data_IF_950230886591
#
_entry.id   IF_950230886591
#
_cell.length_a   1.000
_cell.length_b   1.000
_cell.length_c   1.000
_cell.angle_alpha   90.00
_cell.angle_beta   90.00
_cell.angle_gamma   90.00
#
_symmetry.space_group_name_H-M   'P 1'
#
loop_
_entity.id
_entity.type
_entity.pdbx_description
1 polymer ?
#
# COMPACT_ATOMS: atom_id res chain seq x y z
N UNK A 1 18.38 -6.12 2.85
CA UNK A 1 18.07 -4.51 2.09
C UNK A 1 16.54 -3.89 2.76
N UNK A 2 16.22 -2.67 3.10
CA UNK A 2 14.76 -2.16 3.65
C UNK A 2 14.35 -1.23 2.21
N UNK A 3 12.88 -1.64 2.01
CA UNK A 3 12.51 -0.64 0.63
C UNK A 3 11.39 -0.15 1.05
N UNK A 4 10.27 0.85 0.61
CA UNK A 4 8.94 0.88 0.56
C UNK A 4 8.74 1.76 -0.67
N UNK A 5 7.94 1.18 -1.09
CA UNK A 5 7.10 1.86 -2.47
C UNK A 5 5.84 2.25 -2.30
N UNK A 6 5.31 3.28 -2.24
CA UNK A 6 3.69 4.19 -2.39
C UNK A 6 3.08 3.89 -3.77
N UNK A 7 2.14 3.02 -3.62
CA UNK A 7 1.66 3.11 -5.13
C UNK A 7 -0.14 4.39 -5.32
N UNK A 8 -0.40 4.92 -5.51
CA UNK A 8 -1.71 5.52 -5.90
C UNK A 8 -2.83 4.73 -6.81
N UNK A 9 -3.80 4.57 -5.85
CA UNK A 9 -4.88 2.86 -6.19
C UNK A 9 -5.92 3.81 -6.68
N UNK A 10 -6.55 4.09 -7.83
CA UNK A 10 -8.31 4.79 -7.47
C UNK A 10 -9.25 3.64 -6.82
N UNK A 11 -10.20 4.06 -6.26
CA UNK A 11 -10.82 3.30 -5.28
C UNK A 11 -12.30 4.57 -5.09
N UNK A 12 -13.12 4.20 -6.21
CA UNK A 12 -14.52 5.17 -6.68
C UNK A 12 -13.91 5.80 -7.28
N UNK A 13 -14.51 7.29 -5.94
CA UNK A 13 -14.12 8.88 -6.98
C UNK A 13 -13.15 9.49 -6.15
N UNK A 14 -11.87 8.86 -5.81
CA UNK A 14 -11.11 9.25 -4.45
C UNK A 14 -9.76 8.09 -5.26
N UNK A 15 -8.87 8.77 -5.22
CA UNK A 15 -7.34 7.86 -5.29
C UNK A 15 -6.50 7.74 -3.77
N UNK A 16 -6.31 6.72 -3.56
CA UNK A 16 -6.09 6.22 -2.07
C UNK A 16 -4.54 5.81 -2.20
N UNK A 17 -3.46 6.11 -1.16
CA UNK A 17 -2.18 5.19 -0.84
C UNK A 17 -1.97 4.00 -0.84
N UNK A 18 -1.84 3.50 -1.41
CA UNK A 18 -1.13 1.72 -0.98
C UNK A 18 0.12 1.40 -0.70
N UNK A 19 0.99 1.17 0.29
CA UNK A 19 2.46 1.00 0.44
C UNK A 19 2.57 -0.64 0.75
N UNK A 20 3.77 -1.11 0.27
CA UNK A 20 4.83 -2.04 0.12
C UNK A 20 5.97 -2.00 0.62
N UNK A 21 6.26 -2.85 1.43
CA UNK A 21 7.45 -2.73 2.74
C UNK A 21 8.24 -4.12 2.42
N UNK A 22 9.51 -3.44 2.05
CA UNK A 22 10.40 -5.09 1.66
C UNK A 22 11.08 -5.14 3.96
N UNK A 23 11.11 -5.45 4.76
CA UNK A 23 11.80 -4.84 5.49
C UNK A 23 12.97 -5.81 5.73
N UNK A 24 13.89 -4.97 7.07
CA UNK A 24 14.70 -5.36 6.61
C UNK A 24 15.26 -6.77 7.04
N UNK A 25 16.26 -7.41 6.99
CA UNK A 25 16.29 -8.53 7.32
C UNK A 25 16.28 -9.06 8.48
N UNK A 26 15.45 -9.83 9.20
CA UNK A 26 15.23 -10.51 10.73
C UNK A 26 14.27 -9.48 11.48
N UNK A 27 13.23 -8.86 10.37
CA UNK A 27 12.38 -8.12 11.09
C UNK A 27 11.05 -8.59 10.40
N UNK A 28 9.99 -8.92 11.18
CA UNK A 28 8.45 -9.02 11.01
C UNK A 28 7.47 -7.44 11.34
N UNK A 29 7.65 -6.95 10.74
CA UNK A 29 7.04 -5.47 10.99
C UNK A 29 5.20 -5.81 11.31
N UNK A 30 4.34 -5.33 12.06
CA UNK A 30 2.95 -5.48 11.98
C UNK A 30 2.60 -4.25 11.17
N UNK A 31 1.82 -4.72 9.88
CA UNK A 31 1.22 -3.76 9.41
C UNK A 31 0.38 -2.61 9.86
N UNK A 32 -0.40 -3.37 10.70
CA UNK A 32 -1.26 -2.56 11.79
C UNK A 32 -0.99 -1.24 12.71
N UNK A 33 -0.04 -2.12 13.19
CA UNK A 33 1.32 -0.92 14.24
C UNK A 33 1.56 0.26 12.79
N UNK A 34 2.26 -0.19 11.94
CA UNK A 34 2.69 0.61 11.26
C UNK A 34 1.18 1.95 10.51
N UNK A 35 0.23 0.84 9.88
CA UNK A 35 -1.11 1.68 9.75
C UNK A 35 -1.31 3.16 10.64
N UNK A 36 -1.54 2.45 12.39
CA UNK A 36 -1.41 3.49 13.52
C UNK A 36 -0.84 4.39 13.48
N UNK A 37 0.88 4.17 13.72
CA UNK A 37 1.89 4.89 13.50
C UNK A 37 1.39 5.91 12.34
N UNK A 38 1.01 5.61 11.18
CA UNK A 38 0.76 6.64 10.07
C UNK A 38 -0.39 7.42 10.24
N UNK A 39 -1.28 7.08 11.09
CA UNK A 39 -2.32 7.82 11.58
C UNK A 39 -1.93 8.71 12.61
N UNK A 40 -1.11 8.24 13.40
CA UNK A 40 -0.46 9.61 14.89
C UNK A 40 0.42 11.02 13.66
N UNK A 41 0.71 10.48 12.96
CA UNK A 41 1.88 11.12 12.59
C UNK A 41 1.41 12.20 10.51
N UNK A 42 0.28 11.55 9.65
CA UNK A 42 0.03 11.91 8.90
C UNK A 42 -0.80 12.53 8.57
N UNK A 43 -1.59 13.38 7.52
CA UNK A 43 -2.57 13.98 7.66
C UNK A 43 -3.70 12.90 6.94
N UNK A 44 -5.08 12.89 7.24
CA UNK A 44 -5.84 12.00 6.58
C UNK A 44 -5.77 11.22 5.24
N UNK A 45 -5.21 12.29 3.97
CA UNK A 45 -4.87 11.81 3.00
C UNK A 45 -3.98 11.63 2.22
N UNK A 46 -2.77 11.64 3.28
CA UNK A 46 -1.38 10.65 3.25
C UNK A 46 -1.53 9.59 3.60
N UNK A 47 -2.55 9.17 4.50
CA UNK A 47 -2.21 7.90 5.13
C UNK A 47 -2.67 6.58 4.46
N UNK A 48 -1.62 5.65 4.25
CA UNK A 48 -1.79 4.43 3.35
C UNK A 48 -3.20 4.06 3.89
N UNK A 49 -3.98 3.71 2.77
CA UNK A 49 -5.15 2.44 3.24
C UNK A 49 -4.18 1.16 3.45
N UNK A 50 -3.61 0.99 2.88
CA UNK A 50 -2.88 -0.81 3.16
C UNK A 50 -1.82 -0.33 3.22
N UNK A 51 -1.16 -1.06 4.27
CA UNK A 51 0.20 -1.94 4.09
C UNK A 51 0.47 -2.90 3.89
N UNK A 52 1.30 -3.45 2.96
CA UNK A 52 1.62 -5.14 2.65
C UNK A 52 3.31 -5.15 3.33
N UNK A 53 3.64 -6.01 3.97
CA UNK A 53 4.94 -6.72 3.91
C UNK A 53 4.84 -7.45 2.99
N UNK A 54 6.30 -7.17 2.28
CA UNK A 54 6.54 -8.14 0.83
C UNK A 54 8.37 -8.44 0.77
N UNK A 55 8.47 -9.94 0.58
CA UNK A 55 10.05 -10.21 0.10
C UNK A 55 10.88 -9.42 -0.38
N UNK A 56 10.24 -9.00 -1.39
CA UNK A 56 10.70 -7.93 -2.91
C UNK A 56 9.73 -6.99 -3.67
N UNK A 57 10.36 -6.17 -3.50
CA UNK A 57 9.34 -4.89 -4.51
C UNK A 57 9.71 -5.83 -6.26
N UNK A 58 8.71 -5.18 -7.04
CA UNK A 58 9.15 -5.90 -8.73
C UNK A 58 10.03 -5.10 -8.90
N UNK A 59 11.16 -5.23 -9.82
CA UNK A 59 12.02 -3.89 -10.11
C UNK A 59 12.46 -4.68 -11.81
N UNK A 60 12.25 -3.17 -12.44
CA UNK A 60 13.21 -3.49 -14.21
C UNK A 60 14.53 -2.96 -13.75
N UNK A 61 15.25 -3.66 -14.59
CA UNK A 61 16.85 -4.11 -14.42
C UNK A 61 17.44 -3.44 -16.03
N UNK A 62 17.74 -2.26 -16.09
CA UNK A 62 17.90 -2.12 -17.73
C UNK A 62 19.34 -1.09 -17.40
N UNK A 63 19.85 -0.56 -18.78
CA UNK A 63 21.14 -0.06 -18.33
C UNK A 63 21.70 1.34 -17.47
N UNK A 64 20.27 1.78 -17.40
CA UNK A 64 20.43 3.41 -16.57
C UNK A 64 20.06 2.89 -15.32
N UNK A 65 20.27 1.77 -14.49
CA UNK A 65 19.78 0.90 -13.54
C UNK A 65 18.71 0.41 -13.11
N UNK A 66 18.45 0.06 -12.05
CA UNK A 66 17.17 -0.65 -11.31
C UNK A 66 16.16 0.10 -11.03
N UNK A 67 14.58 0.36 -11.14
CA UNK A 67 13.28 1.00 -11.20
C UNK A 67 12.41 -0.43 -10.73
N UNK A 68 11.29 0.34 -9.83
CA UNK A 68 10.57 -0.17 -9.31
C UNK A 68 9.41 -0.35 -10.58
N UNK A 69 8.95 -1.24 -11.01
CA UNK A 69 7.41 -1.09 -11.28
C UNK A 69 6.47 -1.13 -10.90
N UNK A 70 5.88 0.08 -10.46
CA UNK A 70 4.95 0.62 -10.41
C UNK A 70 3.44 0.12 -10.74
N UNK A 71 3.74 -0.39 -12.42
CA UNK A 71 2.11 -1.17 -12.64
C UNK A 71 2.21 -2.19 -12.10
N UNK A 72 3.23 -2.99 -11.96
CA UNK A 72 2.90 -4.50 -11.19
C UNK A 72 2.40 -4.13 -9.69
N UNK A 73 3.02 -3.42 -8.93
CA UNK A 73 2.35 -3.00 -7.83
C UNK A 73 1.02 -2.95 -7.90
N UNK A 74 0.41 -2.40 -8.98
CA UNK A 74 -1.16 -1.56 -8.92
C UNK A 74 -1.39 -3.23 -9.08
N UNK A 75 -1.06 -4.44 -9.80
CA UNK A 75 -1.95 -5.22 -10.88
C UNK A 75 -2.09 -6.07 -9.18
N UNK A 76 -0.99 -6.15 -8.38
CA UNK A 76 -0.88 -6.57 -7.29
C UNK A 76 -1.81 -6.38 -6.39
N UNK A 77 -2.05 -5.15 -5.61
CA UNK A 77 -3.39 -4.67 -5.49
C UNK A 77 -4.81 -4.93 -5.86
N UNK A 78 -5.09 -5.09 -7.13
CA UNK A 78 -5.80 -5.32 -7.87
C UNK A 78 -6.42 -6.69 -7.96
N UNK A 79 -5.43 -7.71 -7.36
CA UNK A 79 -5.61 -9.00 -7.50
C UNK A 79 -5.83 -9.24 -5.62
N UNK A 80 -4.91 -8.63 -4.98
CA UNK A 80 -5.15 -8.63 -3.78
C UNK A 80 -7.05 -8.85 -3.06
N UNK A 81 -7.70 -7.32 -4.26
CA UNK A 81 -8.84 -6.71 -3.57
C UNK A 81 -10.28 -7.66 -4.40
N UNK A 82 -9.86 -8.21 -5.30
CA UNK A 82 -10.96 -8.64 -6.58
C UNK A 82 -11.77 -7.31 -6.60
N UNK A 83 -13.01 -8.16 -7.51
CA UNK A 83 -13.60 -7.11 -7.91
C UNK A 83 -14.28 -6.66 -7.02
N UNK A 84 -15.34 -7.12 -5.89
CA UNK A 84 -15.75 -7.02 -4.30
C UNK A 84 -14.82 -6.58 -3.30
N UNK A 85 -13.89 -6.75 -3.36
CA UNK A 85 -12.99 -6.56 -2.71
C UNK A 85 -12.35 -4.64 -2.59
N UNK A 86 -12.84 -4.15 -3.11
CA UNK A 86 -12.75 -2.27 -3.55
C UNK A 86 -13.93 -1.91 -3.17
N UNK A 87 -15.32 -2.31 -3.45
CA UNK A 87 -16.39 -1.78 -3.36
C UNK A 87 -17.04 -1.99 -1.17
N UNK A 88 -16.49 -3.21 -0.79
CA UNK A 88 -16.60 -3.60 0.71
C UNK A 88 -15.80 -2.94 1.49
N UNK A 89 -14.27 -2.72 0.70
CA UNK A 89 -13.59 -1.77 1.50
C UNK A 89 -13.83 -0.26 1.30
N UNK A 90 -14.79 0.34 0.24
CA UNK A 90 -15.25 1.49 1.16
C UNK A 90 -16.39 1.76 1.71
N UNK A 91 -17.04 1.16 2.17
CA UNK A 91 -18.37 0.86 2.83
C UNK A 91 -17.57 1.16 4.79
N UNK A 92 -17.07 0.10 4.42
CA UNK A 92 -16.13 -0.30 6.23
C UNK A 92 -15.58 0.94 6.32
N UNK A 93 -14.54 2.21 5.35
CA UNK A 93 -14.03 3.41 6.13
C UNK A 93 -14.32 4.39 5.37
N UNK A 94 -16.05 4.83 5.11
CA UNK A 94 -16.93 5.89 5.43
C UNK A 94 -17.57 5.50 6.41
N UNK A 95 -18.23 4.40 7.14
CA UNK A 95 -18.40 4.20 8.34
C UNK A 95 -17.45 4.25 9.67
N UNK A 96 -16.29 4.23 9.65
CA UNK A 96 -15.42 4.43 10.40
C UNK A 96 -14.92 6.11 10.42
N UNK A 97 -15.14 6.71 9.19
CA UNK A 97 -14.88 8.16 9.15
C UNK A 97 -15.85 8.90 9.82
N UNK A 98 -17.14 8.57 10.50
CA UNK A 98 -18.22 9.26 11.01
C UNK A 98 -18.03 8.79 12.58
N UNK A 99 -16.62 8.43 13.28
CA UNK A 99 -17.19 8.23 14.88
C UNK A 99 -15.69 9.09 15.28
#
# INVERSE_FOLDING_TARGET
MNQCQVIAVPVDTATWPVAFVVPRTNLVPDPNALLRRCKDSLAPFKRPLRIYIVDELPMSHGQNGSKVQRHVLREWETRRLGSNGLLKYLDARSSAAQG
#
